data_IF_900633203472
#
_entry.id   IF_900633203472
#
_cell.length_a   1.000
_cell.length_b   1.000
_cell.length_c   1.000
_cell.angle_alpha   90.00
_cell.angle_beta   90.00
_cell.angle_gamma   90.00
#
_symmetry.space_group_name_H-M   'P 1'
#
loop_
_entity.id
_entity.type
_entity.pdbx_description
1 polymer ?
#
# COMPACT_ATOMS: atom_id res chain seq x y z
N UNK A 1 -0.05 -5.15 0.42
CA UNK A 1 -0.03 -4.68 1.48
C UNK A 1 -0.26 -4.72 3.06
N UNK A 2 -0.79 -5.88 3.52
CA UNK A 2 -0.99 -6.63 4.98
C UNK A 2 0.42 -6.55 5.42
N UNK A 3 1.93 -7.12 4.80
CA UNK A 3 3.06 -7.12 4.98
C UNK A 3 3.65 -6.10 5.42
N UNK A 4 3.52 -5.02 4.75
CA UNK A 4 4.38 -3.81 5.16
C UNK A 4 3.39 -3.73 6.39
N UNK A 5 2.40 -3.27 6.44
CA UNK A 5 1.45 -2.84 7.68
C UNK A 5 2.56 -3.35 8.95
N UNK A 6 2.02 -5.15 8.96
CA UNK A 6 2.88 -5.65 9.87
C UNK A 6 4.31 -5.35 10.31
N UNK A 7 5.04 -4.97 9.24
CA UNK A 7 6.51 -4.61 9.16
C UNK A 7 6.56 -2.98 10.23
N UNK A 8 5.66 -2.03 9.41
CA UNK A 8 5.87 -0.88 9.99
C UNK A 8 5.79 -0.89 11.75
N UNK A 9 4.22 -1.71 11.95
CA UNK A 9 3.98 -1.82 13.28
C UNK A 9 5.06 -2.85 14.54
N UNK A 10 5.52 -3.51 14.05
CA UNK A 10 6.63 -4.50 14.89
C UNK A 10 8.12 -3.51 14.82
N UNK A 11 8.39 -2.79 13.84
CA UNK A 11 9.73 -1.91 13.98
C UNK A 11 9.28 -0.70 14.56
N UNK A 12 8.12 0.02 14.65
CA UNK A 12 7.31 1.10 16.00
C UNK A 12 7.10 0.55 17.39
N UNK A 13 7.10 -1.12 17.49
CA UNK A 13 6.63 -1.81 18.84
C UNK A 13 7.95 -1.79 19.11
N UNK A 14 8.65 -2.55 18.71
CA UNK A 14 10.40 -2.35 18.77
C UNK A 14 11.31 -1.25 19.32
N UNK A 15 11.53 -0.40 18.30
CA UNK A 15 11.64 0.97 18.93
C UNK A 15 11.20 1.73 19.86
N UNK A 16 9.84 1.28 20.38
CA UNK A 16 9.33 1.58 21.63
C UNK A 16 9.68 1.42 22.97
N UNK A 17 9.69 -0.14 22.55
CA UNK A 17 10.60 -1.45 23.87
C UNK A 17 11.79 -1.03 24.10
N UNK A 18 12.77 -0.75 22.96
CA UNK A 18 14.08 -0.12 23.27
C UNK A 18 13.98 1.12 24.01
N UNK A 19 13.32 1.86 23.90
CA UNK A 19 13.78 3.48 24.82
C UNK A 19 12.84 3.14 25.96
N UNK A 20 11.55 2.31 26.35
CA UNK A 20 11.08 2.01 27.68
C UNK A 20 12.74 1.17 28.38
N UNK A 21 13.26 0.15 27.72
CA UNK A 21 14.11 -0.82 28.10
C UNK A 21 15.26 0.15 28.70
N UNK A 22 15.55 1.33 28.16
CA UNK A 22 16.79 2.09 27.66
C UNK A 22 16.55 3.25 29.19
N UNK A 23 15.39 3.03 29.48
CA UNK A 23 15.11 4.08 30.63
C UNK A 23 14.65 3.55 31.24
N UNK A 24 14.05 2.36 32.02
CA UNK A 24 13.89 1.21 32.74
C UNK A 24 15.98 1.50 33.26
N UNK A 25 16.64 0.40 32.43
CA UNK A 25 18.30 0.34 32.60
C UNK A 25 18.86 1.43 33.27
N UNK A 26 18.53 2.65 33.03
CA UNK A 26 19.27 4.04 33.52
C UNK A 26 18.83 4.42 34.80
N UNK A 27 17.12 4.09 35.37
CA UNK A 27 16.40 3.81 36.61
C UNK A 27 17.77 2.81 37.15
N UNK A 28 17.83 2.04 36.92
CA UNK A 28 18.29 0.86 37.96
C UNK A 28 20.32 1.43 38.14
N UNK A 29 20.74 2.20 37.18
CA UNK A 29 21.77 2.62 37.61
C UNK A 29 21.72 3.79 38.57
N UNK A 30 20.59 4.74 38.58
CA UNK A 30 20.82 5.96 39.30
C UNK A 30 19.64 5.56 40.70
N UNK A 31 19.64 4.38 40.66
CA UNK A 31 19.37 3.11 42.60
C UNK A 31 20.65 2.73 42.74
N UNK A 32 21.39 3.27 43.40
CA UNK A 32 22.91 2.57 43.83
C UNK A 32 22.80 1.27 44.43
N UNK A 33 21.63 0.72 44.75
CA UNK A 33 21.25 -0.49 45.47
C UNK A 33 21.06 -1.67 44.00
N UNK A 34 21.14 -1.65 42.91
CA UNK A 34 21.00 -1.94 41.92
C UNK A 34 22.18 -2.51 40.84
N UNK A 35 23.43 -2.38 41.53
CA UNK A 35 24.50 -2.38 40.53
C UNK A 35 24.59 -3.46 39.74
N UNK A 36 23.96 -4.57 40.83
CA UNK A 36 24.23 -5.79 39.41
C UNK A 36 23.94 -6.26 38.69
N UNK A 37 21.96 -5.77 38.51
CA UNK A 37 20.98 -5.94 37.73
C UNK A 37 21.45 -4.69 36.52
N UNK A 38 22.17 -3.48 37.19
CA UNK A 38 22.63 -2.69 35.89
C UNK A 38 23.50 -2.97 34.65
N UNK A 39 24.32 -3.88 35.45
CA UNK A 39 25.55 -5.02 35.03
C UNK A 39 25.41 -5.92 33.83
N UNK A 40 24.02 -6.62 34.61
CA UNK A 40 23.98 -8.02 33.66
C UNK A 40 22.60 -7.43 32.58
N UNK A 41 21.77 -6.56 32.81
CA UNK A 41 21.17 -5.73 31.51
C UNK A 41 21.25 -5.04 30.47
N UNK A 42 22.20 -4.07 30.71
CA UNK A 42 23.57 -3.04 30.08
C UNK A 42 23.27 -3.71 28.75
N UNK A 43 24.32 -4.99 28.88
CA UNK A 43 24.71 -5.66 27.60
C UNK A 43 23.01 -5.85 26.43
N UNK A 44 22.62 -6.36 27.23
CA UNK A 44 21.10 -6.37 26.36
C UNK A 44 20.25 -5.72 25.48
N UNK A 45 20.86 -4.09 25.93
CA UNK A 45 20.65 -2.77 25.17
C UNK A 45 21.00 -2.84 23.68
N UNK A 46 22.15 -3.74 23.62
CA UNK A 46 23.24 -3.47 22.33
C UNK A 46 22.74 -4.20 21.13
N UNK A 47 22.42 -5.68 22.21
CA UNK A 47 21.47 -6.54 20.96
C UNK A 47 19.91 -6.19 20.79
N UNK A 48 19.13 -5.84 21.68
CA UNK A 48 18.11 -5.09 21.03
C UNK A 48 18.07 -4.35 20.02
N UNK A 49 18.89 -2.92 20.11
CA UNK A 49 19.18 -1.99 19.10
C UNK A 49 19.61 -3.06 17.83
N UNK A 50 20.46 -3.81 18.11
CA UNK A 50 21.37 -4.12 16.80
C UNK A 50 19.61 -5.24 16.03
N UNK A 51 19.65 -6.02 16.47
CA UNK A 51 17.56 -6.69 16.12
C UNK A 51 17.17 -5.41 15.66
N UNK A 52 16.80 -4.04 15.62
CA UNK A 52 15.92 -3.09 15.50
C UNK A 52 16.69 -2.88 13.90
N UNK A 53 18.13 -2.81 14.01
CA UNK A 53 18.54 -2.33 12.82
C UNK A 53 18.35 -3.42 11.63
N UNK A 54 18.52 -4.52 12.22
CA UNK A 54 18.42 -5.68 11.06
C UNK A 54 17.56 -5.89 10.64
N UNK A 55 15.97 -5.49 11.43
CA UNK A 55 14.32 -5.62 10.86
C UNK A 55 14.47 -4.40 10.18
N UNK A 56 14.54 -3.21 10.60
CA UNK A 56 14.90 -1.68 9.73
C UNK A 56 15.44 -1.90 8.48
N UNK A 57 16.87 -2.41 8.07
CA UNK A 57 17.19 -2.57 7.26
C UNK A 57 16.77 -3.49 6.11
N UNK A 58 16.23 -4.61 6.47
CA UNK A 58 15.01 -5.42 5.91
C UNK A 58 13.86 -4.80 5.47
N UNK A 59 13.03 -4.95 6.02
CA UNK A 59 12.11 -3.92 5.86
C UNK A 59 12.24 -2.40 4.91
N UNK A 60 13.37 -2.04 4.67
CA UNK A 60 13.47 -0.20 3.92
C UNK A 60 14.14 -1.27 2.73
N UNK A 61 15.27 -2.28 2.92
CA UNK A 61 15.41 -3.13 1.43
C UNK A 61 13.58 -3.56 1.03
N UNK A 62 12.82 -4.42 1.38
CA UNK A 62 12.02 -5.12 0.84
C UNK A 62 11.32 -3.63 0.42
N UNK A 63 10.77 -2.69 0.94
CA UNK A 63 9.90 -1.41 0.78
C UNK A 63 10.08 -0.63 -0.71
N UNK A 64 12.03 -0.25 -0.40
CA UNK A 64 12.42 1.04 -1.00
C UNK A 64 12.98 -0.35 -2.54
N UNK A 65 13.54 -1.07 -2.21
CA UNK A 65 14.14 -2.00 -3.34
C UNK A 65 13.41 -2.93 -4.35
N UNK A 66 12.05 -3.16 -4.31
CA UNK A 66 11.56 -4.05 -4.53
C UNK A 66 11.42 -3.33 -5.96
N UNK A 67 11.26 -2.19 -5.93
CA UNK A 67 11.41 -1.32 -7.68
C UNK A 67 12.77 -1.30 -8.18
N UNK A 68 13.20 -1.21 -7.79
CA UNK A 68 15.20 -1.64 -8.09
C UNK A 68 15.33 -2.82 -8.36
N UNK A 69 14.95 -3.61 -7.75
CA UNK A 69 14.78 -5.51 -7.95
C UNK A 69 14.04 -5.42 -9.15
N UNK A 70 13.14 -5.11 -9.43
CA UNK A 70 11.83 -5.49 -10.51
C UNK A 70 12.46 -4.85 -11.83
N UNK A 71 13.34 -3.45 -11.77
CA UNK A 71 13.77 -2.30 -12.62
C UNK A 71 15.29 -3.71 -13.15
N UNK A 72 16.27 -3.81 -12.45
CA UNK A 72 17.41 -5.22 -12.52
C UNK A 72 16.78 -6.03 -13.22
N UNK A 73 15.90 -6.73 -12.69
CA UNK A 73 15.34 -7.71 -13.68
C UNK A 73 14.78 -7.46 -14.46
N UNK A 74 14.40 -6.26 -14.71
CA UNK A 74 14.07 -6.20 -16.54
C UNK A 74 15.36 -5.52 -17.10
N UNK A 75 16.15 -4.62 -16.59
CA UNK A 75 17.32 -4.95 -17.34
C UNK A 75 17.86 -6.13 -17.73
N UNK A 76 17.73 -7.27 -16.93
CA UNK A 76 18.53 -8.15 -17.06
C UNK A 76 17.98 -9.25 -17.97
N UNK A 77 16.69 -9.06 -18.30
CA UNK A 77 15.57 -10.17 -18.89
C UNK A 77 15.79 -9.19 -20.79
N UNK A 78 16.63 -7.96 -20.41
CA UNK A 78 16.65 -6.96 -21.97
C UNK A 78 17.61 -7.36 -22.11
N UNK A 79 18.57 -7.93 -21.79
CA UNK A 79 19.73 -7.74 -22.20
C UNK A 79 20.21 -8.85 -23.78
N UNK A 80 19.50 -9.83 -24.18
CA UNK A 80 19.57 -10.69 -25.41
C UNK A 80 18.02 -10.86 -25.71
N UNK A 81 18.18 -10.24 -27.41
CA UNK A 81 16.93 -10.06 -28.00
C UNK A 81 15.56 -9.86 -27.83
N UNK A 82 15.79 -8.52 -26.79
CA UNK A 82 14.06 -8.67 -26.66
C UNK A 82 12.98 -8.26 -27.69
N UNK A 83 13.32 -7.21 -28.89
CA UNK A 83 13.08 -7.07 -29.87
C UNK A 83 12.25 -8.49 -30.80
N UNK A 84 13.04 -9.24 -30.70
CA UNK A 84 12.54 -11.20 -31.05
C UNK A 84 11.29 -11.52 -30.46
N UNK A 85 11.80 -11.38 -29.33
CA UNK A 85 10.67 -12.29 -27.92
C UNK A 85 9.44 -11.11 -28.32
N UNK A 86 9.61 -9.77 -28.12
CA UNK A 86 8.06 -8.80 -28.69
C UNK A 86 7.39 -9.47 -29.68
N UNK A 87 8.33 -9.44 -30.78
CA UNK A 87 7.80 -10.31 -32.20
C UNK A 87 7.36 -11.70 -31.96
N UNK A 88 8.33 -12.50 -31.67
CA UNK A 88 7.46 -13.65 -30.93
C UNK A 88 5.86 -13.82 -30.52
N UNK A 89 6.12 -12.62 -29.34
CA UNK A 89 5.13 -12.69 -28.64
C UNK A 89 3.72 -12.29 -29.22
N UNK A 90 3.95 -11.25 -30.70
CA UNK A 90 2.70 -10.80 -31.12
C UNK A 90 2.50 -11.80 -32.19
N UNK A 91 3.36 -12.35 -33.09
CA UNK A 91 2.90 -13.47 -33.84
C UNK A 91 2.09 -14.44 -33.07
N UNK A 92 2.72 -15.07 -31.97
CA UNK A 92 1.84 -15.81 -30.84
C UNK A 92 0.36 -15.03 -30.97
N UNK A 93 0.01 -13.79 -30.43
CA UNK A 93 -0.98 -13.20 -30.08
C UNK A 93 -1.97 -13.17 -31.30
N UNK A 94 -1.32 -12.84 -32.28
CA UNK A 94 -1.92 -12.63 -33.77
C UNK A 94 -2.42 -14.39 -34.13
N UNK A 95 -1.75 -15.23 -33.82
CA UNK A 95 -2.16 -16.43 -33.84
C UNK A 95 -3.84 -16.95 -33.17
N UNK A 96 -3.68 -16.60 -31.71
CA UNK A 96 -4.68 -16.80 -30.73
C UNK A 96 -5.58 -16.22 -31.18
N UNK A 97 -5.40 -15.32 -31.96
CA UNK A 97 -6.66 -14.16 -32.26
C UNK A 97 -7.55 -14.74 -32.88
N UNK A 98 -6.97 -15.37 -34.03
CA UNK A 98 -6.88 -15.95 -35.58
C UNK A 98 -8.17 -17.12 -35.21
N UNK A 99 -7.67 -18.03 -34.13
CA UNK A 99 -8.47 -18.97 -33.41
C UNK A 99 -9.53 -19.13 -32.95
N UNK A 100 -9.34 -17.91 -32.17
CA UNK A 100 -10.60 -17.03 -30.77
C UNK A 100 -11.63 -16.73 -32.28
N UNK A 101 -11.59 -16.42 -33.63
CA UNK A 101 -12.23 -15.62 -34.65
C UNK A 101 -13.11 -16.93 -35.19
N UNK A 102 -12.49 -18.01 -35.29
CA UNK A 102 -13.08 -19.32 -36.09
C UNK A 102 -13.34 -20.03 -34.59
N UNK A 103 -13.49 -19.51 -33.56
CA UNK A 103 -14.10 -20.49 -32.37
C UNK A 103 -13.64 -21.83 -32.29
N UNK A 104 -12.18 -21.90 -32.64
CA UNK A 104 -11.41 -23.51 -33.20
C UNK A 104 -10.40 -23.58 -31.72
N UNK A 105 -11.97 -24.23 -30.71
CA UNK A 105 -10.89 -25.14 -29.27
C UNK A 105 -9.97 -25.71 -29.27
N UNK A 106 -9.92 -26.40 -30.57
CA UNK A 106 -8.45 -27.26 -30.53
C UNK A 106 -7.11 -26.50 -30.28
N UNK A 107 -7.53 -25.50 -31.61
CA UNK A 107 -6.24 -24.75 -31.81
C UNK A 107 -5.57 -24.02 -30.77
N UNK A 108 -7.09 -23.62 -29.76
CA UNK A 108 -6.67 -22.71 -28.71
C UNK A 108 -6.16 -22.94 -27.87
N UNK A 109 -6.37 -24.33 -27.10
CA UNK A 109 -6.18 -25.18 -26.54
C UNK A 109 -4.48 -25.52 -26.71
N UNK A 110 -3.75 -25.44 -27.88
CA UNK A 110 -1.95 -25.84 -28.67
C UNK A 110 -2.16 -24.32 -28.24
N UNK A 111 -2.57 -23.12 -28.54
CA UNK A 111 -2.01 -22.13 -28.23
C UNK A 111 -1.93 -21.61 -26.77
N UNK A 112 -2.33 -22.40 -25.71
CA UNK A 112 -2.40 -22.26 -24.53
C UNK A 112 -0.86 -23.22 -24.34
N UNK A 113 -1.20 -24.09 -24.83
CA UNK A 113 0.17 -24.99 -24.43
C UNK A 113 1.46 -24.27 -25.08
N UNK A 114 1.58 -23.58 -26.14
CA UNK A 114 2.30 -23.05 -26.66
C UNK A 114 3.14 -21.64 -25.99
N UNK A 115 2.40 -20.93 -25.27
CA UNK A 115 2.37 -20.19 -24.23
C UNK A 115 3.65 -20.15 -23.26
N UNK A 116 3.73 -21.45 -22.98
CA UNK A 116 4.82 -22.10 -22.04
C UNK A 116 6.32 -21.32 -22.44
N UNK A 117 6.42 -21.67 -24.23
CA UNK A 117 7.59 -20.94 -24.53
C UNK A 117 7.89 -19.65 -24.93
N UNK A 118 6.99 -18.92 -24.61
CA UNK A 118 7.10 -17.58 -24.78
C UNK A 118 7.95 -16.69 -23.50
N UNK A 119 8.56 -16.15 -23.74
CA UNK A 119 10.00 -15.35 -22.91
C UNK A 119 8.96 -13.84 -22.19
N UNK A 120 8.52 -13.03 -23.26
CA UNK A 120 7.93 -12.21 -22.93
C UNK A 120 6.65 -12.15 -22.38
N UNK A 121 6.20 -12.27 -21.15
CA UNK A 121 4.97 -12.36 -20.19
C UNK A 121 4.83 -11.08 -19.73
N UNK A 122 4.11 -10.29 -19.96
CA UNK A 122 3.68 -9.09 -18.96
C UNK A 122 2.34 -9.63 -18.21
N UNK A 123 2.07 -8.63 -17.16
CA UNK A 123 0.74 -9.47 -16.53
C UNK A 123 -0.45 -9.36 -17.17
N UNK A 124 -0.47 -8.45 -17.91
CA UNK A 124 -1.95 -8.63 -18.37
C UNK A 124 -2.29 -9.92 -19.66
N UNK A 125 -0.82 -10.01 -19.99
CA UNK A 125 -0.66 -11.86 -20.80
C UNK A 125 -1.06 -12.89 -19.89
N UNK A 126 -0.53 -12.71 -18.83
CA UNK A 126 -0.95 -13.76 -18.04
C UNK A 126 -2.09 -14.16 -17.84
N UNK A 127 -2.92 -12.93 -17.40
CA UNK A 127 -4.30 -12.70 -17.43
C UNK A 127 -5.63 -13.09 -18.47
N UNK A 128 -5.29 -12.88 -19.52
CA UNK A 128 -5.62 -13.39 -20.80
C UNK A 128 -5.70 -14.76 -21.27
N UNK A 129 -4.46 -15.40 -20.72
CA UNK A 129 -4.07 -17.02 -20.75
C UNK A 129 -5.17 -17.50 -19.81
N UNK A 130 -5.24 -16.62 -18.22
CA UNK A 130 -5.79 -17.35 -17.33
C UNK A 130 -7.60 -17.44 -17.78
N UNK A 131 -7.57 -16.52 -18.20
CA UNK A 131 -9.28 -16.11 -18.30
C UNK A 131 -9.20 -17.32 -19.37
N UNK A 132 -9.04 -17.08 -20.92
CA UNK A 132 -9.07 -17.81 -22.10
C UNK A 132 -9.12 -19.58 -21.17
N UNK A 133 -8.49 -19.90 -20.68
CA UNK A 133 -8.29 -21.27 -19.39
C UNK A 133 -9.42 -21.51 -18.69
N UNK A 134 -9.90 -20.56 -17.88
CA UNK A 134 -11.18 -20.41 -17.35
C UNK A 134 -12.27 -20.82 -18.49
N UNK A 135 -12.15 -20.33 -19.49
CA UNK A 135 -13.76 -20.14 -20.03
C UNK A 135 -13.69 -21.62 -21.43
N UNK A 136 -12.40 -22.08 -21.21
CA UNK A 136 -12.59 -23.41 -22.22
C UNK A 136 -13.09 -24.20 -20.63
N UNK A 137 -12.80 -24.41 -19.65
CA UNK A 137 -13.19 -25.33 -18.48
C UNK A 137 -14.58 -24.81 -18.65
N UNK A 138 -14.83 -23.78 -18.63
CA UNK A 138 -16.84 -23.83 -18.47
C UNK A 138 -17.34 -23.78 -19.30
N UNK A 139 -17.08 -23.71 -20.80
CA UNK A 139 -17.89 -23.97 -21.76
C UNK A 139 -18.46 -22.89 -22.36
N UNK A 140 -18.01 -21.25 -21.97
CA UNK A 140 -18.03 -19.76 -21.58
C UNK A 140 -18.11 -19.90 -23.13
N UNK A 141 -18.54 -18.41 -24.20
CA UNK A 141 -18.62 -17.91 -24.90
C UNK A 141 -17.55 -16.90 -25.23
N UNK A 142 -16.46 -16.83 -26.10
CA UNK A 142 -15.27 -16.23 -26.53
C UNK A 142 -15.31 -14.72 -27.05
N UNK A 143 -16.32 -14.81 -27.37
CA UNK A 143 -16.71 -13.40 -28.58
C UNK A 143 -15.91 -12.08 -28.15
N UNK A 144 -15.82 -11.87 -26.52
CA UNK A 144 -15.64 -10.80 -26.29
C UNK A 144 -14.11 -10.70 -25.80
N UNK A 145 -13.29 -11.90 -25.92
CA UNK A 145 -11.65 -12.07 -25.81
C UNK A 145 -11.39 -11.72 -26.96
N UNK A 146 -12.43 -11.45 -28.25
CA UNK A 146 -11.34 -10.91 -29.49
C UNK A 146 -11.22 -9.08 -29.06
N UNK A 147 -11.84 -8.34 -28.15
CA UNK A 147 -11.32 -7.33 -28.36
C UNK A 147 -10.32 -7.04 -27.14
N UNK A 148 -10.65 -8.36 -26.38
CA UNK A 148 -9.35 -8.49 -24.97
C UNK A 148 -8.09 -8.28 -25.59
N UNK A 149 -7.95 -9.25 -26.78
CA UNK A 149 -7.02 -10.15 -27.37
C UNK A 149 -5.95 -8.44 -28.32
N UNK A 150 -7.30 -7.96 -28.56
CA UNK A 150 -6.88 -6.74 -29.44
C UNK A 150 -5.52 -5.51 -28.69
N UNK A 151 -6.57 -5.23 -27.85
CA UNK A 151 -6.11 -4.37 -26.73
C UNK A 151 -4.47 -4.70 -26.31
N UNK A 152 -4.58 -6.30 -25.82
CA UNK A 152 -3.24 -6.98 -25.59
C UNK A 152 -2.34 -6.50 -26.49
N UNK A 153 -2.80 -6.65 -27.62
CA UNK A 153 -1.93 -6.92 -28.96
C UNK A 153 -1.17 -5.46 -29.01
N UNK A 154 -1.85 -4.38 -29.00
CA UNK A 154 -1.95 -3.29 -29.39
C UNK A 154 -0.62 -2.71 -27.83
N UNK A 155 -0.90 -2.99 -26.95
CA UNK A 155 -0.10 -2.60 -25.53
C UNK A 155 1.11 -3.19 -26.32
N UNK A 156 1.56 -4.41 -26.21
CA UNK A 156 2.97 -4.66 -26.95
C UNK A 156 3.53 -4.50 -27.76
N UNK A 157 2.32 -4.27 -29.20
CA UNK A 157 2.79 -2.98 -30.26
C UNK A 157 3.92 -1.98 -29.96
N UNK A 158 2.81 -1.20 -28.91
CA UNK A 158 2.72 0.11 -28.06
C UNK A 158 4.13 0.10 -27.54
N UNK A 159 4.69 -0.88 -26.81
CA UNK A 159 5.95 -1.10 -25.74
C UNK A 159 7.49 -1.73 -26.17
N UNK A 160 6.84 -2.45 -28.04
CA UNK A 160 7.80 -2.66 -28.71
C UNK A 160 8.41 -1.20 -30.04
N UNK A 161 7.54 -0.09 -30.25
CA UNK A 161 7.96 0.97 -30.51
C UNK A 161 8.48 1.61 -29.47
N UNK A 162 8.39 1.84 -28.55
CA UNK A 162 9.23 2.56 -27.28
C UNK A 162 10.40 2.00 -27.41
N UNK A 163 10.35 1.06 -27.29
CA UNK A 163 11.62 -0.11 -27.74
C UNK A 163 12.97 0.48 -28.26
N UNK A 164 12.35 0.17 -29.74
CA UNK A 164 12.88 0.47 -31.02
C UNK A 164 13.33 1.95 -30.80
N UNK A 165 12.21 3.01 -30.48
CA UNK A 165 12.52 4.45 -30.22
C UNK A 165 13.90 4.61 -29.18
N UNK A 166 14.03 4.05 -28.26
CA UNK A 166 14.75 3.97 -27.49
C UNK A 166 16.23 3.68 -27.85
N UNK A 167 16.07 2.52 -28.40
CA UNK A 167 17.77 1.84 -29.02
C UNK A 167 18.00 3.06 -30.07
N UNK A 168 17.18 3.71 -30.87
CA UNK A 168 17.41 4.89 -31.66
C UNK A 168 17.82 5.58 -31.43
N UNK A 169 17.83 6.20 -30.60
CA UNK A 169 18.34 7.46 -29.61
C UNK A 169 17.18 8.53 -29.59
N UNK A 170 15.98 8.69 -30.66
CA UNK A 170 15.38 9.00 -31.14
C UNK A 170 14.27 10.40 -30.42
N UNK A 171 14.22 9.41 -28.81
CA UNK A 171 13.20 10.08 -28.03
C UNK A 171 12.82 9.02 -26.56
N UNK A 172 13.86 9.14 -25.38
CA UNK A 172 13.21 9.07 -24.28
C UNK A 172 12.56 9.12 -23.26
N UNK A 173 11.35 8.95 -23.26
CA UNK A 173 10.70 8.88 -22.33
C UNK A 173 10.80 9.33 -21.13
N UNK A 174 10.78 10.68 -20.32
CA UNK A 174 11.23 10.46 -18.64
C UNK A 174 11.10 9.35 -17.72
N UNK A 175 12.10 8.71 -17.04
CA UNK A 175 12.15 7.39 -16.31
C UNK A 175 11.40 6.21 -17.09
N UNK A 176 11.76 6.30 -18.19
CA UNK A 176 11.20 4.98 -19.24
C UNK A 176 11.66 3.82 -18.62
N UNK A 177 12.69 3.44 -18.01
CA UNK A 177 12.78 1.90 -17.07
C UNK A 177 11.84 1.91 -16.10
N UNK A 178 11.30 2.82 -15.35
CA UNK A 178 11.06 2.81 -14.24
C UNK A 178 9.17 2.65 -14.89
N UNK A 179 8.90 3.16 -15.92
CA UNK A 179 7.44 3.29 -16.36
C UNK A 179 7.45 1.63 -16.97
N UNK A 180 8.35 1.08 -17.59
CA UNK A 180 8.60 -0.11 -18.48
C UNK A 180 8.11 -1.08 -17.54
N UNK A 181 8.87 -1.19 -16.15
CA UNK A 181 9.13 -2.29 -15.48
C UNK A 181 7.28 -1.88 -14.35
N UNK A 182 7.01 -0.58 -14.52
CA UNK A 182 5.66 -0.75 -13.85
C UNK A 182 4.29 -1.43 -15.05
N UNK A 183 4.88 -1.51 -16.02
CA UNK A 183 3.73 -2.22 -16.87
C UNK A 183 4.07 -3.07 -17.49
N UNK A 184 5.26 -3.83 -17.18
CA UNK A 184 5.25 -5.40 -17.51
C UNK A 184 5.05 -6.31 -15.89
N UNK A 185 5.40 -5.61 -14.30
CA UNK A 185 5.31 -6.23 -13.16
C UNK A 185 4.07 -6.07 -12.34
N UNK A 186 3.60 -4.68 -12.45
CA UNK A 186 2.56 -4.04 -11.87
C UNK A 186 1.10 -4.23 -11.86
N UNK A 187 0.29 -5.53 -11.66
CA UNK A 187 -0.93 -5.32 -11.41
C UNK A 187 -1.72 -4.11 -11.81
N UNK A 188 -1.31 -3.13 -10.77
CA UNK A 188 -1.86 -1.72 -10.88
C UNK A 188 -1.39 -0.93 -12.10
N UNK A 189 -0.63 -1.48 -13.19
CA UNK A 189 -0.57 -0.88 -14.25
C UNK A 189 -1.93 -0.29 -15.03
N UNK A 190 -1.62 0.63 -15.91
CA UNK A 190 -2.58 1.51 -16.87
C UNK A 190 -3.01 0.36 -17.89
N UNK A 191 -2.44 -0.69 -18.49
CA UNK A 191 -2.15 -1.41 -19.68
C UNK A 191 -3.46 -2.78 -18.45
N UNK A 192 -2.86 -3.28 -17.38
CA UNK A 192 -3.93 -4.28 -16.69
C UNK A 192 -5.20 -3.55 -16.30
N UNK A 193 -5.68 -2.16 -16.02
CA UNK A 193 -6.68 -1.63 -15.74
C UNK A 193 -7.44 -1.83 -17.04
N UNK A 194 -7.25 -0.88 -18.25
CA UNK A 194 -7.61 -1.31 -19.61
C UNK A 194 -8.05 -3.04 -19.96
N UNK A 195 -7.65 -3.41 -19.52
CA UNK A 195 -7.46 -5.25 -19.67
C UNK A 195 -9.08 -5.67 -19.08
N UNK A 196 -9.13 -5.37 -17.78
CA UNK A 196 -9.92 -5.58 -17.16
C UNK A 196 -11.25 -5.05 -17.06
N UNK A 197 -11.28 -3.46 -18.00
CA UNK A 197 -12.07 -2.92 -18.50
C UNK A 197 -12.79 -3.15 -19.90
N UNK A 198 -11.86 -3.61 -20.36
CA UNK A 198 -12.75 -4.77 -21.62
C UNK A 198 -13.13 -5.49 -21.32
N UNK A 199 -12.70 -6.79 -20.68
CA UNK A 199 -13.02 -7.80 -20.13
C UNK A 199 -15.30 -7.77 -19.80
N UNK A 200 -14.74 -7.09 -19.24
CA UNK A 200 -16.24 -6.58 -18.07
C UNK A 200 -17.48 -5.66 -18.79
N UNK A 201 -17.40 -5.47 -19.88
CA UNK A 201 -18.29 -4.46 -20.65
C UNK A 201 -19.39 -5.24 -21.30
N UNK A 202 -19.72 -6.34 -21.47
CA UNK A 202 -20.95 -6.69 -22.20
C UNK A 202 -21.62 -6.44 -21.57
N UNK A 203 -22.31 -6.57 -20.13
CA UNK A 203 -23.96 -6.59 -19.37
C UNK A 203 -23.71 -5.29 -18.35
N UNK A 204 -24.54 -3.76 -18.97
CA UNK A 204 -23.98 -2.97 -17.83
C UNK A 204 -25.18 -3.04 -16.67
N UNK A 205 -25.92 -3.72 -16.69
CA UNK A 205 -26.55 -4.22 -16.06
C UNK A 205 -26.60 -5.63 -14.51
N UNK A 206 -25.75 -6.24 -15.13
CA UNK A 206 -25.01 -7.65 -14.23
C UNK A 206 -24.75 -7.67 -12.93
N UNK A 207 -24.76 -7.90 -12.03
CA UNK A 207 -24.06 -8.25 -10.77
C UNK A 207 -22.53 -8.03 -10.83
N UNK A 208 -22.21 -8.59 -12.29
CA UNK A 208 -20.87 -8.62 -12.34
C UNK A 208 -20.24 -7.72 -12.38
N UNK A 209 -21.01 -6.64 -13.11
CA UNK A 209 -20.81 -5.21 -13.36
C UNK A 209 -20.85 -4.56 -12.86
N UNK A 210 -20.97 -4.45 -11.61
CA UNK A 210 -21.48 -3.57 -10.23
C UNK A 210 -19.80 -3.78 -9.40
N UNK A 211 -19.66 -5.75 -9.46
CA UNK A 211 -18.57 -6.38 -8.69
C UNK A 211 -17.20 -5.86 -9.32
N UNK A 212 -17.26 -6.04 -10.31
CA UNK A 212 -16.39 -4.82 -11.43
C UNK A 212 -15.73 -3.94 -11.26
N UNK A 213 -16.83 -2.79 -10.85
CA UNK A 213 -16.83 -1.20 -10.60
C UNK A 213 -15.88 -1.24 -9.89
N UNK A 214 -16.18 -2.16 -8.68
CA UNK A 214 -14.99 -1.79 -7.44
C UNK A 214 -13.70 -2.25 -7.67
N UNK A 215 -13.89 -3.76 -8.26
CA UNK A 215 -12.45 -4.13 -8.45
C UNK A 215 -11.32 -3.21 -9.19
N UNK A 216 -12.28 -2.69 -10.44
CA UNK A 216 -11.42 -1.80 -11.34
C UNK A 216 -11.04 -0.39 -10.94
N UNK A 217 -12.00 0.33 -9.59
CA UNK A 217 -11.50 1.20 -8.69
C UNK A 217 -10.44 1.07 -7.60
N UNK A 218 -10.72 -0.11 -7.36
CA UNK A 218 -9.40 -0.29 -6.32
C UNK A 218 -8.42 -0.51 -6.72
N UNK A 219 -8.02 -0.79 -7.67
CA UNK A 219 -7.00 -0.57 -8.55
C UNK A 219 -6.41 0.57 -8.90
N UNK A 220 -7.45 1.39 -9.48
CA UNK A 220 -7.32 2.96 -9.24
C UNK A 220 -6.31 3.19 -7.95
N UNK A 221 -7.17 3.03 -7.19
CA UNK A 221 -6.56 3.21 -5.95
C UNK A 221 -5.31 2.77 -5.05
N UNK A 222 -4.98 1.92 -5.59
CA UNK A 222 -3.87 1.48 -5.52
C UNK A 222 -2.25 2.12 -5.62
N UNK A 223 -2.76 3.07 -6.93
CA UNK A 223 -2.26 3.75 -7.18
C UNK A 223 -1.40 5.01 -6.32
N UNK A 224 -2.86 5.61 -5.32
CA UNK A 224 -2.59 6.74 -4.88
C UNK A 224 -1.19 6.86 -4.43
N UNK A 225 -0.70 5.40 -3.69
CA UNK A 225 0.74 5.63 -2.94
C UNK A 225 1.44 6.16 -3.48
N UNK A 226 1.36 6.10 -4.92
CA UNK A 226 2.72 6.87 -5.79
C UNK A 226 2.87 8.41 -5.64
N UNK A 227 1.71 8.44 -5.35
CA UNK A 227 1.51 10.12 -4.91
C UNK A 227 1.63 11.02 -3.46
N UNK A 228 1.76 9.84 -2.55
CA UNK A 228 1.88 10.09 -1.19
C UNK A 228 3.69 10.90 -1.06
N UNK A 229 4.32 10.01 -1.42
CA UNK A 229 5.90 10.59 -1.52
C UNK A 229 5.81 11.99 -2.42
N UNK A 230 5.83 12.49 -3.19
CA UNK A 230 5.78 13.87 -3.78
C UNK A 230 5.05 14.69 -3.15
N UNK A 231 3.24 14.32 -3.00
CA UNK A 231 2.73 15.37 -2.16
C UNK A 231 3.68 15.73 -0.52
N UNK A 232 4.19 14.58 -0.15
CA UNK A 232 4.72 14.84 1.25
C UNK A 232 6.16 16.31 1.66
N UNK A 233 6.77 15.83 0.37
CA UNK A 233 7.46 17.23 0.29
C UNK A 233 7.26 18.38 0.04
N UNK A 234 5.75 18.00 -1.32
CA UNK A 234 5.55 19.33 -1.21
C UNK A 234 4.97 20.39 0.33
N UNK A 235 4.01 19.25 0.98
CA UNK A 235 3.50 20.06 2.27
C UNK A 235 4.59 19.91 2.89
N UNK A 236 5.99 19.04 3.22
CA UNK A 236 6.93 19.64 4.00
C UNK A 236 7.49 20.78 3.71
N UNK A 237 7.90 20.91 2.47
CA UNK A 237 8.36 22.71 1.88
C UNK A 237 7.23 23.53 2.06
N UNK A 238 5.59 23.78 2.02
CA UNK A 238 4.82 24.48 2.44
C UNK A 238 5.13 24.87 3.72
N UNK A 239 4.77 23.92 4.56
CA UNK A 239 4.45 24.00 6.06
C UNK A 239 6.55 24.40 6.89
N UNK A 240 6.83 24.26 6.42
CA UNK A 240 8.35 24.80 6.22
C UNK A 240 8.43 26.21 6.27
N UNK A 241 7.91 26.93 5.19
CA UNK A 241 7.97 28.24 4.75
C UNK A 241 6.74 28.89 5.68
N UNK A 242 5.45 28.45 5.88
CA UNK A 242 5.07 28.97 6.89
C UNK A 242 4.64 28.88 8.31
N UNK A 243 5.93 27.74 8.68
CA UNK A 243 6.55 27.74 10.16
C UNK A 243 7.13 28.91 10.09
N UNK A 244 8.12 29.11 9.34
CA UNK A 244 9.66 29.90 9.25
C UNK A 244 9.00 30.96 9.23
N UNK A 245 7.87 31.61 8.64
CA UNK A 245 7.61 33.21 8.71
C UNK A 245 6.52 33.67 9.40
N UNK A 246 5.93 32.46 9.99
CA UNK A 246 4.87 32.58 11.36
C UNK A 246 5.81 32.77 12.57
N UNK A 247 6.91 31.68 12.95
CA UNK A 247 7.84 32.24 13.74
C UNK A 247 8.23 33.43 13.79
N UNK A 248 9.02 33.93 12.32
CA UNK A 248 9.50 35.46 11.91
C UNK A 248 8.39 36.53 12.31
N UNK A 249 7.21 36.46 12.71
CA UNK A 249 5.98 37.33 13.19
C UNK A 249 5.94 36.98 14.75
N UNK A 250 6.62 36.21 15.67
CA UNK A 250 6.29 36.16 16.91
C UNK A 250 5.25 35.07 17.10
N UNK A 251 4.55 34.57 16.41
CA UNK A 251 3.52 33.27 15.88
C UNK A 251 3.69 32.32 17.09
N UNK A 252 3.16 31.64 17.87
CA UNK A 252 3.15 30.38 18.21
C UNK A 252 2.70 29.47 17.30
N UNK A 253 3.18 28.45 17.15
CA UNK A 253 2.79 26.74 16.70
C UNK A 253 1.96 26.27 17.92
N UNK A 254 0.59 26.02 17.68
CA UNK A 254 -0.38 25.54 18.31
C UNK A 254 -0.15 23.84 17.62
N UNK A 255 -1.32 23.07 18.33
CA UNK A 255 -1.33 21.78 17.61
C UNK A 255 -2.05 21.41 16.57
N UNK A 256 -2.84 22.55 15.90
CA UNK A 256 -3.58 22.84 15.08
C UNK A 256 -3.00 22.65 13.75
N UNK A 257 -1.62 23.81 13.76
CA UNK A 257 -0.54 23.74 12.48
C UNK A 257 -0.33 22.30 12.47
N UNK A 258 0.39 21.41 13.61
CA UNK A 258 0.78 20.31 13.52
C UNK A 258 0.06 19.13 12.90
N UNK A 259 -1.19 19.08 13.28
CA UNK A 259 -2.27 18.28 13.05
C UNK A 259 -2.81 18.35 11.51
N UNK A 260 -2.75 20.04 11.13
CA UNK A 260 -3.36 20.21 9.86
C UNK A 260 -2.30 19.99 8.54
N UNK A 261 -1.21 19.69 9.23
CA UNK A 261 -0.28 19.23 8.20
C UNK A 261 -0.67 17.74 7.84
N UNK A 262 -0.89 16.40 8.10
CA UNK A 262 -1.78 15.38 7.71
C UNK A 262 -3.39 15.74 6.76
N UNK A 263 -3.96 16.47 6.87
CA UNK A 263 -5.01 16.85 6.28
C UNK A 263 -4.52 17.60 5.20
N UNK A 264 -3.60 18.23 5.02
CA UNK A 264 -2.73 18.97 3.55
C UNK A 264 -2.19 18.06 3.04
N UNK A 265 -1.18 17.25 3.38
CA UNK A 265 -1.12 15.95 2.95
C UNK A 265 -2.06 15.38 1.98
N UNK A 266 -3.19 15.09 2.33
CA UNK A 266 -4.62 14.02 1.78
C UNK A 266 -4.89 15.19 0.61
N UNK A 267 -5.29 16.13 1.18
CA UNK A 267 -5.38 17.23 -0.15
C UNK A 267 -4.74 17.37 -1.37
N UNK A 268 -3.23 17.45 -1.21
CA UNK A 268 -2.26 17.38 -2.15
C UNK A 268 -2.30 16.25 -2.94
N UNK A 269 -2.15 15.22 -2.36
CA UNK A 269 -1.99 14.16 -2.74
C UNK A 269 -3.21 13.62 -3.74
N UNK A 270 -4.71 13.76 -2.87
CA UNK A 270 -5.95 13.67 -4.23
C UNK A 270 -6.00 14.48 -5.36
N UNK A 271 -5.35 15.77 -5.22
CA UNK A 271 -5.05 16.64 -6.15
C UNK A 271 -4.46 15.85 -7.06
N UNK A 272 -3.19 15.63 -6.98
CA UNK A 272 -2.26 14.81 -7.99
C UNK A 272 -2.61 13.55 -8.75
N UNK A 273 -3.24 13.10 -7.72
CA UNK A 273 -3.89 11.43 -7.79
C UNK A 273 -5.16 12.03 -8.88
N UNK A 274 -6.49 12.25 -8.98
CA UNK A 274 -7.42 12.90 -9.63
C UNK A 274 -6.91 13.84 -10.94
N UNK A 275 -6.00 14.61 -10.31
CA UNK A 275 -5.22 15.09 -11.98
C UNK A 275 -4.99 14.62 -12.75
N UNK A 276 -3.62 13.25 -12.51
CA UNK A 276 -3.45 12.23 -12.83
C UNK A 276 -3.83 11.05 -14.03
N UNK A 277 -5.55 10.58 -12.76
CA UNK A 277 -6.48 9.80 -13.27
C UNK A 277 -6.73 10.51 -14.66
N UNK A 278 -7.57 11.92 -14.89
CA UNK A 278 -8.21 13.00 -15.78
C UNK A 278 -7.15 12.73 -17.01
N UNK A 279 -5.54 12.64 -16.57
CA UNK A 279 -4.77 12.77 -17.91
C UNK A 279 -4.82 11.69 -18.47
N UNK A 280 -4.42 10.75 -17.61
CA UNK A 280 -4.67 9.16 -18.12
C UNK A 280 -5.94 8.70 -18.99
N UNK A 281 -6.78 8.95 -18.19
CA UNK A 281 -8.46 8.59 -18.97
C UNK A 281 -8.49 8.99 -20.46
N UNK A 282 -7.98 10.08 -20.76
CA UNK A 282 -7.54 10.18 -22.37
C UNK A 282 -7.01 9.14 -22.87
N UNK A 283 -5.78 9.22 -22.63
CA UNK A 283 -4.69 8.40 -22.93
C UNK A 283 -4.93 6.73 -23.08
N UNK A 284 -5.79 6.50 -22.44
CA UNK A 284 -5.80 4.76 -22.35
C UNK A 284 -7.18 4.34 -22.36
N UNK A 285 -8.26 5.24 -22.90
CA UNK A 285 -9.55 5.50 -22.87
C UNK A 285 -10.17 4.59 -21.72
N UNK A 286 -10.06 4.90 -20.57
CA UNK A 286 -10.28 4.57 -19.21
C UNK A 286 -11.86 5.27 -18.90
N UNK A 287 -12.67 4.12 -18.71
CA UNK A 287 -13.40 4.56 -17.98
C UNK A 287 -13.72 4.83 -16.64
N UNK A 288 -13.67 6.16 -15.61
CA UNK A 288 -13.50 6.46 -13.95
C UNK A 288 -15.12 5.99 -13.55
N UNK A 289 -14.94 5.15 -12.59
CA UNK A 289 -15.84 5.48 -11.62
C UNK A 289 -16.27 6.07 -10.36
N UNK A 290 -16.75 7.66 -10.54
CA UNK A 290 -16.39 7.93 -9.70
C UNK A 290 -16.85 8.30 -8.35
N UNK A 291 -18.74 7.37 -8.10
CA UNK A 291 -18.66 7.10 -7.02
C UNK A 291 -18.30 6.13 -6.02
N UNK A 292 -17.79 5.40 -6.79
CA UNK A 292 -16.86 4.01 -6.03
C UNK A 292 -15.69 4.96 -5.55
N UNK A 293 -14.94 5.70 -6.23
CA UNK A 293 -13.64 6.54 -6.21
C UNK A 293 -13.61 7.41 -4.83
N UNK A 294 -15.07 8.06 -4.73
CA UNK A 294 -15.36 8.65 -3.53
C UNK A 294 -15.00 8.49 -2.57
N UNK A 295 -15.94 6.41 -2.52
CA UNK A 295 -16.07 6.02 -1.43
C UNK A 295 -14.47 5.65 -0.90
N UNK A 296 -14.12 5.48 -1.38
CA UNK A 296 -12.54 4.72 -1.62
C UNK A 296 -11.89 6.14 -1.13
N UNK A 297 -11.58 7.13 -1.56
CA UNK A 297 -11.17 8.40 -0.89
C UNK A 297 -11.35 8.93 0.05
N UNK A 298 -12.99 8.56 0.49
CA UNK A 298 -13.35 9.27 1.78
C UNK A 298 -12.94 8.16 3.08
N UNK A 299 -12.58 6.68 2.57
CA UNK A 299 -12.03 5.53 3.49
C UNK A 299 -10.57 6.49 3.84
N UNK A 300 -9.60 6.94 2.61
CA UNK A 300 -8.49 7.37 2.89
C UNK A 300 -8.29 8.82 3.68
N UNK A 301 -9.41 9.81 3.02
CA UNK A 301 -9.43 10.48 4.19
C UNK A 301 -9.80 10.26 5.64
N UNK A 302 -10.72 9.56 5.94
CA UNK A 302 -10.55 8.99 7.52
C UNK A 302 -9.33 8.51 8.02
N UNK A 303 -8.73 8.03 7.51
CA UNK A 303 -7.19 7.46 7.50
C UNK A 303 -6.54 8.81 7.93
N UNK A 304 -6.67 9.84 7.19
CA UNK A 304 -5.50 11.05 7.84
C UNK A 304 -6.44 11.97 8.68
N UNK A 305 -7.75 12.23 8.77
CA UNK A 305 -9.01 12.57 10.04
C UNK A 305 -8.58 12.03 11.19
N UNK A 306 -7.81 10.77 11.24
CA UNK A 306 -7.38 10.05 12.42
C UNK A 306 -6.61 10.61 13.22
N UNK A 307 -5.18 11.18 12.00
CA UNK A 307 -3.86 11.46 12.11
C UNK A 307 -4.31 12.77 12.60
N UNK A 308 -5.09 13.48 12.61
CA UNK A 308 -5.38 15.15 12.82
C UNK A 308 -6.17 15.07 14.12
N UNK A 309 -6.80 14.03 14.30
CA UNK A 309 -7.42 14.13 15.40
C UNK A 309 -6.57 13.65 16.79
N UNK A 310 -5.66 12.61 16.17
CA UNK A 310 -4.72 12.31 17.51
C UNK A 310 -3.80 13.08 17.63
N UNK A 311 -3.37 14.18 17.00
CA UNK A 311 -2.46 15.34 16.98
C UNK A 311 -3.18 16.31 17.95
N UNK A 312 -4.35 16.11 17.78
CA UNK A 312 -5.07 17.82 18.27
C UNK A 312 -5.64 16.99 19.50
N UNK A 313 -6.11 15.67 19.95
CA UNK A 313 -6.83 14.82 21.15
C UNK A 313 -5.61 14.46 21.58
N UNK A 314 -4.30 14.62 21.44
CA UNK A 314 -3.25 14.21 22.60
C UNK A 314 -3.61 14.70 23.58
N UNK A 315 -3.66 14.20 24.97
CA UNK A 315 -3.61 14.74 26.29
C UNK A 315 -2.52 15.39 26.23
N UNK A 316 -1.90 16.23 27.35
CA UNK A 316 -0.65 16.99 27.88
C UNK A 316 -0.57 15.72 29.11
N UNK A 317 -0.23 14.63 28.94
CA UNK A 317 0.23 13.94 30.10
C UNK A 317 1.27 14.37 31.16
N UNK A 318 0.35 14.59 32.31
CA UNK A 318 1.39 14.90 33.49
C UNK A 318 2.47 14.47 33.41
N UNK A 319 3.75 15.46 33.95
CA UNK A 319 4.87 14.38 34.36
C UNK A 319 4.70 14.36 36.04
N UNK A 320 5.42 12.89 35.40
CA UNK A 320 5.58 12.37 37.37
C UNK A 320 6.99 12.15 37.39
N UNK A 321 7.40 12.00 38.58
CA UNK A 321 8.78 11.31 39.30
C UNK A 321 9.49 9.91 38.54
N UNK A 322 8.25 9.23 38.33
CA UNK A 322 8.12 7.54 38.07
C UNK A 322 9.00 7.95 36.31
N UNK A 323 10.00 7.07 36.71
CA UNK A 323 10.67 6.91 35.32
C UNK A 323 9.80 6.62 33.84
N UNK A 324 8.94 5.81 34.19
CA UNK A 324 8.49 5.56 32.88
C UNK A 324 7.25 6.47 32.61
N UNK A 325 7.10 7.62 33.19
CA UNK A 325 6.42 9.33 32.43
C UNK A 325 7.11 9.98 32.39
N UNK A 326 8.37 10.04 31.73
CA UNK A 326 9.18 10.71 31.37
C UNK A 326 9.16 11.42 30.07
N UNK A 327 9.02 12.67 29.59
CA UNK A 327 8.39 13.70 28.52
C UNK A 327 8.88 12.97 27.23
N UNK A 328 10.10 12.00 27.32
CA UNK A 328 10.42 11.19 25.74
C UNK A 328 9.65 10.04 25.73
N UNK A 329 9.43 9.55 27.14
CA UNK A 329 8.65 8.00 26.68
C UNK A 329 6.95 8.45 26.65
N UNK A 330 6.59 9.60 27.46
CA UNK A 330 5.27 9.94 27.43
C UNK A 330 5.28 10.00 25.38
N UNK A 331 5.98 11.34 24.67
CA UNK A 331 6.30 11.46 23.49
C UNK A 331 6.12 10.31 22.83
N UNK A 332 6.88 9.47 23.00
CA UNK A 332 6.92 7.92 22.17
C UNK A 332 5.25 7.43 22.16
N UNK A 333 5.08 7.28 23.22
CA UNK A 333 3.39 6.75 23.43
C UNK A 333 2.79 7.54 22.78
N UNK A 334 2.45 8.84 22.69
CA UNK A 334 2.00 9.17 21.02
C UNK A 334 1.93 8.75 20.10
N UNK A 335 3.10 8.94 19.55
CA UNK A 335 3.56 8.51 18.05
C UNK A 335 3.61 6.84 17.92
N UNK A 336 3.84 5.92 18.59
CA UNK A 336 3.47 4.69 18.43
C UNK A 336 1.89 5.01 18.54
N UNK A 337 1.05 5.20 19.36
CA UNK A 337 -0.14 5.44 19.25
C UNK A 337 -0.98 5.91 17.87
N UNK A 338 -0.68 7.42 17.16
CA UNK A 338 -0.63 7.70 16.23
C UNK A 338 -0.38 6.43 15.39
N UNK A 339 0.70 5.95 15.34
CA UNK A 339 1.13 4.84 14.40
C UNK A 339 0.40 3.62 14.20
N UNK A 340 0.12 3.14 15.19
CA UNK A 340 -0.58 1.84 15.40
C UNK A 340 -2.58 1.57 15.34
N UNK A 341 -2.69 3.33 15.21
CA UNK A 341 -4.20 3.98 15.16
C UNK A 341 -4.48 3.70 13.81
N UNK A 342 -3.32 4.38 13.07
CA UNK A 342 -3.30 4.69 11.63
C UNK A 342 -3.24 3.32 10.63
N UNK A 343 -2.44 2.42 11.03
CA UNK A 343 -2.17 1.46 10.68
C UNK A 343 -3.31 0.15 11.01
N UNK A 344 -3.74 0.59 11.78
CA UNK A 344 -5.15 -0.41 11.97
C UNK A 344 -6.22 -0.04 11.12
N UNK A 345 -6.09 1.12 10.67
CA UNK A 345 -7.44 1.47 9.59
C UNK A 345 -7.10 1.39 8.46
N UNK A 346 -5.70 1.57 8.26
CA UNK A 346 -4.59 1.42 6.46
C UNK A 346 -4.90 -0.65 6.45
N UNK A 347 -5.31 -1.27 7.85
CA UNK A 347 -5.40 -3.17 8.17
C UNK A 347 -6.42 -3.07 7.64
N UNK A 348 -7.83 -2.27 7.63
CA UNK A 348 -9.13 -2.90 7.04
C UNK A 348 -9.31 -1.83 5.94
N UNK A 349 -8.53 -1.09 5.38
CA UNK A 349 -9.01 -0.65 4.21
C UNK A 349 -8.11 -1.57 3.15
N UNK A 350 -7.66 -2.18 3.60
CA UNK A 350 -6.36 -3.05 2.98
C UNK A 350 -6.90 -4.43 2.77
N UNK A 351 -7.88 -4.87 3.81
CA UNK A 351 -8.90 -6.12 3.89
C UNK A 351 -10.04 -5.81 3.01
N UNK A 352 -10.58 -4.39 2.60
CA UNK A 352 -11.48 -4.65 2.57
C UNK A 352 -11.13 -4.44 0.38
N UNK A 353 -10.00 -3.92 0.29
CA UNK A 353 -9.55 -3.91 -1.39
C UNK A 353 -9.43 -4.97 -1.55
N UNK A 354 -8.54 -6.01 -0.62
CA UNK A 354 -8.28 -7.56 -1.25
C UNK A 354 -9.76 -8.16 -1.38
N UNK A 355 -10.83 -8.15 -0.75
CA UNK A 355 -12.13 -8.50 -0.97
C UNK A 355 -12.64 -8.13 -2.05
N UNK A 356 -12.73 -6.96 -2.55
CA UNK A 356 -13.48 -6.22 -3.84
C UNK A 356 -12.21 -7.22 -4.82
N UNK A 357 -11.03 -7.25 -4.53
CA UNK A 357 -9.75 -7.93 -5.95
C UNK A 357 -9.86 -8.89 -5.90
N UNK A 358 -10.69 -10.35 -5.08
CA UNK A 358 -10.26 -11.58 -5.32
C UNK A 358 -11.50 -12.32 -4.97
N UNK A 359 -12.60 -11.38 -4.96
CA UNK A 359 -13.87 -12.29 -4.49
C UNK A 359 -14.36 -13.16 -3.39
N UNK A 360 -13.17 -13.52 -2.46
CA UNK A 360 -12.70 -14.56 -1.55
C UNK A 360 -13.54 -14.11 -0.52
N UNK A 361 -14.50 -14.47 0.11
CA UNK A 361 -15.72 -14.32 1.08
C UNK A 361 -15.41 -15.30 1.96
N UNK A 362 -14.82 -15.16 3.06
CA UNK A 362 -14.87 -16.47 4.56
C UNK A 362 -15.25 -15.75 5.23
N UNK A 363 -16.15 -15.66 6.21
CA UNK A 363 -16.61 -15.36 7.34
C UNK A 363 -15.92 -14.86 8.29
N UNK A 364 -14.86 -16.21 8.43
CA UNK A 364 -13.19 -16.39 9.29
C UNK A 364 -12.61 -14.79 8.81
N UNK A 365 -12.16 -14.64 7.99
CA UNK A 365 -11.50 -13.29 6.99
C UNK A 365 -12.16 -12.04 7.39
N UNK A 366 -13.83 -12.03 7.34
CA UNK A 366 -14.11 -10.57 7.37
C UNK A 366 -14.19 -10.70 9.19
N UNK A 367 -14.31 -11.59 10.12
CA UNK A 367 -14.53 -11.09 11.18
C UNK A 367 -13.60 -10.88 11.82
N UNK A 368 -11.95 -11.62 11.32
CA UNK A 368 -10.91 -11.28 11.76
C UNK A 368 -10.11 -10.14 11.60
N UNK A 369 -10.08 -9.50 10.15
CA UNK A 369 -9.42 -8.72 9.26
C UNK A 369 -10.20 -7.25 9.26
N UNK A 370 -11.37 -7.27 9.67
CA UNK A 370 -12.36 -5.93 9.33
C UNK A 370 -13.22 -5.78 10.60
N UNK A 371 -14.23 -7.08 11.28
CA UNK A 371 -14.85 -6.37 12.37
C UNK A 371 -14.37 -6.14 13.18
N UNK A 372 -13.08 -7.01 14.03
CA UNK A 372 -12.46 -7.06 15.29
C UNK A 372 -11.40 -5.80 15.27
N UNK A 373 -10.91 -5.44 14.19
CA UNK A 373 -10.08 -4.61 13.67
C UNK A 373 -10.87 -2.70 13.82
N UNK A 374 -12.19 -3.39 13.40
CA UNK A 374 -13.10 -2.06 13.47
C UNK A 374 -13.44 -1.51 15.33
N UNK A 375 -14.20 -2.96 15.67
CA UNK A 375 -14.59 -2.70 17.42
C UNK A 375 -12.92 -2.26 18.15
N UNK A 376 -11.97 -2.69 17.40
CA UNK A 376 -10.95 -1.85 18.70
C UNK A 376 -10.89 -0.43 18.31
N UNK A 377 -10.68 -0.17 17.06
CA UNK A 377 -10.50 1.34 17.03
C UNK A 377 -12.04 2.14 17.47
N UNK A 378 -12.88 1.40 17.77
CA UNK A 378 -14.26 2.75 18.24
C UNK A 378 -13.96 2.24 19.27
N UNK A 379 -13.22 1.34 20.19
CA UNK A 379 -13.34 1.46 21.41
C UNK A 379 -11.88 2.21 21.88
N UNK A 380 -11.08 2.23 21.42
CA UNK A 380 -9.72 3.04 21.46
C UNK A 380 -10.04 4.57 21.28
N UNK A 381 -11.00 4.95 20.02
CA UNK A 381 -10.95 6.48 19.80
C UNK A 381 -11.81 6.88 20.71
N UNK A 382 -13.11 6.48 21.64
CA UNK A 382 -13.67 6.81 22.55
C UNK A 382 -12.81 7.06 24.02
N UNK A 383 -12.19 5.54 24.29
CA UNK A 383 -11.04 5.97 25.37
C UNK A 383 -10.19 7.44 24.94
N UNK A 384 -9.54 7.52 23.61
CA UNK A 384 -9.13 8.62 23.75
C UNK A 384 -9.66 9.89 24.01
N UNK A 385 -10.70 9.89 23.39
CA UNK A 385 -11.58 11.08 23.66
C UNK A 385 -12.12 11.10 25.16
N UNK A 386 -12.23 10.60 25.59
CA UNK A 386 -12.37 10.59 27.07
C UNK A 386 -11.34 10.91 28.36
N UNK A 387 -10.12 10.15 27.55
CA UNK A 387 -8.89 10.58 28.22
C UNK A 387 -8.47 12.31 27.84
N UNK A 388 -8.59 12.96 27.19
CA UNK A 388 -8.66 14.32 26.43
C UNK A 388 -9.36 14.79 28.00
N UNK A 389 -10.75 14.73 28.21
CA UNK A 389 -11.12 15.10 29.19
C UNK A 389 -11.41 14.74 30.60
N UNK A 390 -10.75 13.71 30.96
CA UNK A 390 -10.30 13.50 32.25
C UNK A 390 -8.90 13.63 32.55
N UNK A 391 -8.21 14.94 32.53
CA UNK A 391 -7.29 16.02 33.18
C UNK A 391 -6.27 15.51 34.57
N UNK A 392 -7.15 14.79 35.53
CA UNK A 392 -6.96 13.90 36.36
C UNK A 392 -6.35 12.91 36.63
N UNK A 393 -5.98 12.08 35.50
CA UNK A 393 -5.96 10.87 35.82
C UNK A 393 -5.05 10.47 33.93
N UNK A 394 -3.51 9.94 34.10
CA UNK A 394 -3.01 9.55 32.62
C UNK A 394 -3.72 8.18 32.48
N UNK A 395 -4.26 7.40 33.18
CA UNK A 395 -4.80 5.93 33.44
C UNK A 395 -5.54 5.43 32.17
N UNK A 396 -6.86 6.38 31.49
CA UNK A 396 -7.41 5.89 30.62
C UNK A 396 -6.46 5.98 29.11
N UNK A 397 -5.73 6.59 29.46
CA UNK A 397 -4.80 6.66 27.87
C UNK A 397 -3.91 5.05 27.75
N UNK A 398 -3.10 4.99 28.70
CA UNK A 398 -2.43 4.15 29.18
C UNK A 398 -2.88 2.70 28.85
N UNK A 399 -4.38 3.03 29.25
CA UNK A 399 -5.30 1.81 29.18
C UNK A 399 -5.38 1.23 27.35
N UNK A 400 -5.72 2.67 26.32
CA UNK A 400 -5.88 2.82 25.65
C UNK A 400 -4.44 2.04 24.53
N UNK A 401 -3.81 2.55 25.07
CA UNK A 401 -2.31 2.06 24.76
C UNK A 401 -1.78 0.52 24.54
N UNK A 402 -1.88 -0.13 25.79
CA UNK A 402 -1.96 -1.52 26.08
C UNK A 402 -3.15 -2.55 25.34
N UNK A 403 -4.29 -1.81 25.52
CA UNK A 403 -5.32 -2.36 24.26
C UNK A 403 -4.99 -2.73 22.99
N UNK A 404 -4.13 -1.24 21.90
CA UNK A 404 -4.07 -1.52 20.93
C UNK A 404 -2.51 -2.20 20.48
N UNK A 405 -1.79 -2.13 21.56
CA UNK A 405 -0.67 -2.68 21.58
C UNK A 405 -0.68 -4.40 21.69
N UNK A 406 -1.14 -4.68 22.71
CA UNK A 406 -1.50 -6.15 22.86
C UNK A 406 -2.54 -6.65 21.30
N UNK A 407 -3.60 -5.78 20.82
CA UNK A 407 -4.28 -6.44 19.77
C UNK A 407 -3.28 -6.72 18.44
N UNK A 408 -2.15 -5.74 18.43
CA UNK A 408 -1.20 -5.79 17.41
C UNK A 408 -0.19 -7.23 17.50
N UNK A 409 0.33 -7.34 19.16
CA UNK A 409 1.12 -8.13 19.36
C UNK A 409 0.72 -9.58 19.09
N UNK A 410 -0.64 -9.60 19.34
CA UNK A 410 -1.76 -11.21 19.24
C UNK A 410 -1.86 -11.46 18.19
N UNK A 411 -2.11 -10.32 17.05
CA UNK A 411 -2.20 -10.27 15.60
C UNK A 411 -1.02 -10.77 14.74
N UNK A 412 0.12 -10.02 15.37
CA UNK A 412 1.60 -10.18 14.57
C UNK A 412 1.66 -12.08 14.76
N UNK A 413 1.36 -12.59 16.20
CA UNK A 413 1.15 -13.73 16.21
C UNK A 413 0.89 -14.76 15.49
N UNK A 414 -1.03 -14.30 15.62
CA UNK A 414 -1.94 -15.31 14.58
C UNK A 414 -1.64 -15.10 13.05
N UNK A 415 -1.00 -13.92 12.88
CA UNK A 415 -0.63 -14.30 11.18
C UNK A 415 -0.02 -15.69 10.55
N UNK A 416 0.90 -15.81 11.54
CA UNK A 416 1.77 -17.13 10.99
C UNK A 416 0.40 -18.45 11.20
N UNK A 417 -0.35 -18.45 11.83
CA UNK A 417 -1.19 -19.28 12.18
C UNK A 417 -2.54 -19.49 10.91
N UNK A 418 -3.06 -18.17 10.53
CA UNK A 418 -3.75 -17.90 9.87
C UNK A 418 -3.84 -17.56 8.35
N UNK A 419 -2.73 -17.53 7.86
CA UNK A 419 -2.40 -17.66 6.50
C UNK A 419 -2.27 -18.93 5.65
N UNK A 420 -2.83 -19.79 6.36
CA UNK A 420 -3.01 -21.43 5.25
C UNK A 420 -4.50 -21.95 5.03
#
# INVERSE_FOLDING_TARGET
MKKVIYEIVFITIMTFLYYLYSSWIQFLKDTEEEDMLYKIFSPFQLLILGSIFTIVYGTIKTILFFNIKNLKEYKKNLRNNILFEFENTIKYLDNLKSNIKKEDIVAIKSCIKDYSSIKYKPIYLNLLIDEITTRILSNHDFSDLLQTCNLVSSNIKNVLHKEQDRLAYNKSENLFELRRVNEYYNNNSWFVISFYLTIHNKDIHSHEYEANKWKITSLYISRFSYFLYPSFFITLSLYALIGGSLYAFDYSLNRFFYGSFGISLFFVSTLLFVSNLIYNKKKYKIKIFWLQLSIYLMFIGFIFLDMFLNVILSPILKESNDWYESELITFLCYLVYIVLSTMLLSYIFTSLLELFEYKSFSTINLILNIIMPIIIFIISAVLNYLSVHNENSNKLYLINFIMIFVYWSVSLLSNKFITK
#
